data_IF_009507395891
#
_entry.id   IF_009507395891
#
_cell.length_a   1.000
_cell.length_b   1.000
_cell.length_c   1.000
_cell.angle_alpha   90.00
_cell.angle_beta   90.00
_cell.angle_gamma   90.00
#
_symmetry.space_group_name_H-M   'P 1'
#
loop_
_entity.id
_entity.type
_entity.pdbx_description
1 polymer ?
#
# COMPACT_ATOMS: atom_id res chain seq x y z
N UNK A 1 16.53 6.46 -21.32
CA UNK A 1 16.44 7.44 -19.67
C UNK A 1 17.23 7.78 -18.99
N UNK A 2 17.34 6.59 -17.85
CA UNK A 2 18.50 7.52 -17.10
C UNK A 2 19.85 6.38 -17.47
N UNK A 3 20.30 5.92 -18.65
CA UNK A 3 21.51 5.55 -19.33
C UNK A 3 21.30 5.90 -20.75
N UNK A 4 20.54 7.18 -20.80
CA UNK A 4 20.33 8.21 -22.15
C UNK A 4 20.00 7.20 -23.41
N UNK A 5 19.25 6.18 -22.80
CA UNK A 5 18.97 5.57 -24.19
C UNK A 5 17.53 5.32 -23.94
N UNK A 6 16.42 5.33 -25.41
CA UNK A 6 15.03 5.33 -24.64
C UNK A 6 14.63 3.44 -25.20
N UNK A 7 13.64 3.14 -24.93
CA UNK A 7 13.51 1.77 -24.86
C UNK A 7 13.61 0.91 -26.43
N UNK A 8 13.63 1.87 -27.29
CA UNK A 8 14.15 1.03 -28.61
C UNK A 8 15.44 1.08 -28.74
N UNK A 9 16.79 1.82 -27.67
CA UNK A 9 18.30 1.72 -27.18
C UNK A 9 18.56 3.15 -28.16
N UNK A 10 17.64 4.08 -28.76
CA UNK A 10 17.87 5.10 -29.50
C UNK A 10 18.53 6.14 -28.38
N UNK A 11 19.70 7.08 -28.60
CA UNK A 11 19.67 8.14 -27.67
C UNK A 11 18.51 8.95 -27.37
N UNK A 12 18.37 9.25 -26.39
CA UNK A 12 17.61 10.45 -25.95
C UNK A 12 18.40 12.04 -25.99
N UNK A 13 19.56 12.01 -25.64
CA UNK A 13 20.54 13.22 -25.68
C UNK A 13 21.28 13.07 -24.28
N UNK A 14 20.61 13.83 -23.20
CA UNK A 14 21.23 13.99 -21.91
C UNK A 14 20.56 12.61 -21.17
N UNK A 15 21.53 12.14 -19.97
CA UNK A 15 20.60 11.23 -18.99
C UNK A 15 19.83 11.86 -18.46
N UNK A 16 18.60 11.14 -18.16
CA UNK A 16 17.64 11.53 -17.21
C UNK A 16 18.15 10.88 -15.80
N UNK A 17 16.99 11.27 -15.08
CA UNK A 17 17.91 11.33 -13.39
C UNK A 17 16.45 10.74 -12.70
N UNK A 18 15.14 10.00 -13.43
CA UNK A 18 14.51 9.35 -12.71
C UNK A 18 14.39 8.08 -11.43
N UNK A 19 13.35 8.74 -10.26
CA UNK A 19 13.63 7.82 -9.09
C UNK A 19 12.42 6.93 -9.15
N UNK A 20 12.86 5.76 -10.19
CA UNK A 20 12.18 4.78 -10.31
C UNK A 20 10.96 3.85 -9.12
N UNK A 21 9.83 4.32 -9.13
CA UNK A 21 9.16 2.95 -7.64
C UNK A 21 8.51 2.28 -9.14
N UNK A 22 8.61 0.98 -7.78
CA UNK A 22 7.25 -0.45 -8.34
C UNK A 22 6.32 0.19 -7.63
N UNK A 23 5.05 -0.61 -8.39
CA UNK A 23 3.76 -1.25 -7.61
C UNK A 23 4.20 -3.09 -7.01
N UNK A 24 4.16 -3.07 -6.19
CA UNK A 24 3.68 -4.47 -5.20
C UNK A 24 2.64 -5.08 -5.23
N UNK A 25 1.76 -6.26 -5.69
CA UNK A 25 0.35 -6.49 -4.88
C UNK A 25 0.58 -7.36 -4.14
N UNK A 26 -0.22 -6.97 -2.72
CA UNK A 26 -0.81 -8.06 -1.30
C UNK A 26 -1.75 -8.59 -1.31
N UNK A 27 -2.27 -8.38 -2.22
CA UNK A 27 -4.06 -8.76 -2.54
C UNK A 27 -4.02 -9.84 -3.44
N UNK A 28 -3.28 -11.07 -3.24
CA UNK A 28 -3.16 -12.15 -3.65
C UNK A 28 -3.17 -13.59 -3.27
N UNK A 29 -3.59 -14.73 -3.29
CA UNK A 29 -4.02 -16.04 -2.92
C UNK A 29 -2.67 -16.86 -2.60
N UNK A 30 -2.80 -17.97 -2.67
CA UNK A 30 -1.49 -18.41 -1.75
C UNK A 30 -0.91 -19.06 -3.14
N UNK A 31 -1.52 -19.45 -4.11
CA UNK A 31 -1.33 -19.65 -5.33
C UNK A 31 -0.16 -18.95 -6.16
N UNK A 32 -1.07 -17.78 -6.46
CA UNK A 32 -0.68 -16.20 -7.24
C UNK A 32 0.66 -15.50 -6.23
N UNK A 33 0.61 -15.98 -5.06
CA UNK A 33 1.83 -15.19 -4.05
C UNK A 33 3.69 -15.73 -5.02
N UNK A 34 3.92 -16.46 -5.05
CA UNK A 34 4.95 -17.23 -6.07
C UNK A 34 4.88 -16.34 -7.40
N UNK A 35 4.11 -16.18 -8.04
CA UNK A 35 4.29 -15.73 -9.26
C UNK A 35 4.51 -13.51 -8.88
N UNK A 36 3.71 -13.48 -8.17
CA UNK A 36 3.67 -12.14 -7.67
C UNK A 36 5.40 -11.74 -6.91
N UNK A 37 5.95 -12.86 -6.44
CA UNK A 37 7.00 -12.37 -6.17
C UNK A 37 8.21 -13.00 -7.05
N UNK A 38 7.81 -13.53 -8.27
CA UNK A 38 8.86 -13.66 -9.16
C UNK A 38 8.63 -12.09 -10.22
N UNK A 39 7.55 -11.74 -10.11
CA UNK A 39 7.59 -10.33 -10.75
C UNK A 39 8.62 -9.31 -9.78
N UNK A 40 7.90 -9.60 -8.84
CA UNK A 40 8.54 -8.34 -6.91
C UNK A 40 10.22 -8.38 -7.73
N UNK A 41 10.43 -9.88 -7.87
CA UNK A 41 12.29 -10.05 -7.68
C UNK A 41 12.98 -9.18 -9.57
N UNK A 42 12.18 -9.21 -10.68
CA UNK A 42 12.42 -8.89 -11.85
C UNK A 42 12.36 -7.47 -11.59
N UNK A 43 11.40 -6.71 -10.99
CA UNK A 43 10.88 -5.25 -11.09
C UNK A 43 12.24 -4.75 -9.99
N UNK A 44 12.52 -5.14 -9.06
CA UNK A 44 13.93 -4.77 -8.42
C UNK A 44 15.13 -5.14 -8.97
N UNK A 45 15.55 -6.02 -9.82
CA UNK A 45 16.37 -6.40 -10.71
C UNK A 45 16.85 -5.67 -11.85
N UNK A 46 15.09 -4.88 -12.49
CA UNK A 46 15.23 -3.93 -13.56
C UNK A 46 15.58 -2.55 -13.11
N UNK A 47 16.43 -2.27 -11.82
CA UNK A 47 16.78 -1.37 -11.33
C UNK A 47 15.89 -0.51 -10.15
N UNK A 48 14.49 -0.75 -9.66
CA UNK A 48 13.70 -0.22 -8.57
C UNK A 48 14.13 0.43 -7.32
N UNK A 49 14.17 1.73 -7.05
CA UNK A 49 14.51 2.29 -6.12
C UNK A 49 13.89 2.69 -4.80
N UNK A 50 12.80 2.05 -5.00
CA UNK A 50 11.50 1.72 -3.66
C UNK A 50 10.37 1.16 -4.70
N UNK A 51 9.32 0.71 -3.16
CA UNK A 51 8.37 0.03 -3.67
C UNK A 51 7.23 0.39 -3.07
N UNK A 52 5.92 0.59 -3.67
CA UNK A 52 4.69 0.93 -3.40
C UNK A 52 3.54 0.14 -3.64
N UNK A 53 3.14 -0.96 -2.21
CA UNK A 53 2.33 -1.65 -2.11
C UNK A 53 0.31 -1.06 -2.75
N UNK A 54 0.01 -2.16 -3.42
CA UNK A 54 -1.41 -2.05 -3.11
C UNK A 54 -1.87 -1.65 -1.83
N UNK A 55 -2.94 -0.85 -1.14
CA UNK A 55 -3.69 -1.12 -0.30
C UNK A 55 -3.87 -2.81 0.43
N UNK A 56 -3.45 -2.74 1.63
CA UNK A 56 -4.55 -3.78 2.19
C UNK A 56 -5.13 -3.46 3.68
N UNK A 57 -5.67 -4.25 4.06
CA UNK A 57 -6.92 -4.35 5.35
C UNK A 57 -6.47 -4.95 6.04
N UNK A 58 -5.37 -5.98 6.17
CA UNK A 58 -5.01 -7.00 7.07
C UNK A 58 -3.54 -7.06 7.06
N UNK A 59 -2.40 -7.44 8.57
CA UNK A 59 -1.08 -6.98 8.27
C UNK A 59 -0.75 -8.89 7.97
N UNK A 60 -1.41 -9.42 7.75
CA UNK A 60 -1.05 -10.81 7.52
C UNK A 60 -1.01 -11.31 6.02
N UNK A 61 -1.01 -9.91 4.92
CA UNK A 61 -0.65 -10.21 3.32
C UNK A 61 0.49 -9.76 3.62
N UNK A 62 1.21 -8.44 4.42
CA UNK A 62 2.37 -7.94 4.52
C UNK A 62 2.94 -9.31 5.26
N UNK A 63 2.49 -9.63 5.93
CA UNK A 63 3.44 -10.58 6.78
C UNK A 63 3.86 -11.90 5.73
N UNK A 64 2.84 -12.87 5.39
CA UNK A 64 2.81 -13.79 4.23
C UNK A 64 4.01 -13.80 3.44
N UNK A 65 3.75 -12.42 2.85
CA UNK A 65 4.81 -11.92 1.32
C UNK A 65 5.98 -12.15 1.99
N UNK A 66 6.44 -11.15 3.34
CA UNK A 66 7.43 -10.63 3.96
C UNK A 66 8.24 -12.35 4.42
N UNK A 67 7.56 -13.07 4.91
CA UNK A 67 8.24 -14.41 5.43
C UNK A 67 8.93 -15.31 4.14
N UNK A 68 8.05 -15.19 2.59
CA UNK A 68 8.34 -15.93 1.51
C UNK A 68 9.49 -15.11 0.85
N UNK A 69 9.35 -13.61 0.73
CA UNK A 69 10.24 -12.91 0.00
C UNK A 69 11.63 -12.71 0.54
N UNK A 70 11.77 -12.43 1.96
CA UNK A 70 12.40 -12.13 3.00
C UNK A 70 12.29 -10.42 2.85
N UNK A 71 13.06 -9.82 3.44
CA UNK A 71 13.17 -8.60 4.12
C UNK A 71 13.51 -7.55 2.46
N UNK A 72 12.90 -6.70 1.61
CA UNK A 72 13.18 -5.87 0.25
C UNK A 72 14.36 -5.08 0.50
N UNK A 73 15.40 -5.13 0.12
CA UNK A 73 16.77 -4.39 -0.42
C UNK A 73 16.56 -3.16 -0.63
N UNK A 74 15.13 -2.42 -1.00
CA UNK A 74 14.89 -1.39 -1.53
C UNK A 74 13.48 -0.98 -0.67
N UNK A 75 13.43 0.32 -0.10
CA UNK A 75 12.36 0.58 0.57
C UNK A 75 10.95 0.59 0.20
N UNK A 76 10.26 0.12 0.99
CA UNK A 76 8.67 -0.40 1.16
C UNK A 76 7.87 0.90 1.51
N UNK A 77 6.94 1.66 0.85
CA UNK A 77 5.97 1.92 1.00
C UNK A 77 4.42 1.17 0.94
N UNK A 78 3.90 1.06 2.61
CA UNK A 78 2.77 0.58 2.55
C UNK A 78 1.05 1.68 1.99
N UNK A 79 0.69 1.42 1.00
CA UNK A 79 -0.44 2.35 0.42
C UNK A 79 -1.91 1.83 1.54
N UNK A 80 -2.53 2.66 1.97
CA UNK A 80 -3.86 2.92 2.81
C UNK A 80 -4.53 3.91 2.28
N UNK A 81 -5.63 3.30 1.81
CA UNK A 81 -7.19 4.12 1.74
C UNK A 81 -7.72 4.10 2.68
N UNK A 82 -7.80 5.05 3.91
CA UNK A 82 -8.79 5.53 4.67
C UNK A 82 -10.37 4.81 4.23
N UNK A 83 -10.64 3.88 5.02
CA UNK A 83 -12.32 3.54 5.15
C UNK A 83 -13.37 5.24 5.31
N UNK A 84 -14.12 4.96 4.84
CA UNK A 84 -14.67 6.48 5.81
C UNK A 84 -16.68 6.21 5.90
N UNK A 85 -17.16 4.62 5.38
CA UNK A 85 -18.88 4.00 5.04
C UNK A 85 -18.18 2.67 5.01
N UNK A 86 -19.58 1.79 5.34
CA UNK A 86 -19.67 0.42 5.53
C UNK A 86 -19.84 0.80 3.33
N UNK A 87 -20.16 1.53 2.85
CA UNK A 87 -20.83 1.80 1.30
C UNK A 87 -19.69 2.01 0.77
N UNK A 88 -18.47 2.47 1.38
CA UNK A 88 -17.26 2.94 1.00
C UNK A 88 -16.59 1.45 0.64
N UNK A 89 -16.34 0.76 2.11
CA UNK A 89 -15.78 -0.32 1.78
C UNK A 89 -16.10 -1.48 1.04
N UNK A 90 -17.81 -1.34 0.95
CA UNK A 90 -18.44 -2.65 0.11
C UNK A 90 -17.58 -2.00 -1.23
N UNK A 91 -18.03 -0.96 -1.76
CA UNK A 91 -17.64 -0.50 -2.98
C UNK A 91 -16.26 -0.58 -3.58
N UNK A 92 -14.97 -0.56 -2.90
CA UNK A 92 -13.91 -0.81 -2.53
C UNK A 92 -13.70 -1.99 -2.71
N UNK A 93 -13.87 -2.69 -2.34
CA UNK A 93 -14.03 -4.54 -2.22
C UNK A 93 -14.59 -5.29 -3.09
N UNK A 94 -16.11 -4.70 -4.03
CA UNK A 94 -16.53 -4.93 -5.15
C UNK A 94 -16.30 -4.39 -6.49
N UNK A 95 -16.06 -3.10 -6.62
CA UNK A 95 -15.91 -2.50 -7.86
C UNK A 95 -14.57 -2.10 -8.23
N UNK A 96 -13.30 -1.95 -7.35
CA UNK A 96 -12.02 -1.67 -7.43
C UNK A 96 -10.93 -2.93 -7.80
N UNK A 97 -10.41 -3.11 -9.01
CA UNK A 97 -9.24 -4.60 -8.92
C UNK A 97 -8.20 -4.10 -7.89
N UNK A 98 -8.27 -4.92 -7.88
CA UNK A 98 -6.88 -5.27 -6.64
C UNK A 98 -7.06 -5.11 -5.55
N UNK A 99 -8.31 -4.54 -4.88
CA UNK A 99 -8.62 -4.19 -3.41
C UNK A 99 -9.19 -5.29 -3.22
N UNK A 100 -9.20 -5.78 -1.77
CA UNK A 100 -9.91 -6.91 -0.73
C UNK A 100 -9.51 -6.42 0.40
N UNK A 101 -11.20 -6.39 1.04
CA UNK A 101 -11.41 -5.87 2.01
C UNK A 101 -12.02 -7.14 3.17
N UNK A 102 -11.02 -7.59 3.86
CA UNK A 102 -11.66 -8.66 5.08
C UNK A 102 -13.05 -8.87 5.34
N UNK A 103 -14.20 -9.62 5.83
CA UNK A 103 -14.94 -9.44 6.24
C UNK A 103 -15.08 -9.28 7.45
N UNK A 104 -14.35 -8.92 8.32
CA UNK A 104 -14.21 -8.75 9.66
C UNK A 104 -14.04 -7.16 9.95
N UNK A 105 -13.39 -6.67 8.73
CA UNK A 105 -12.61 -5.05 8.94
C UNK A 105 -14.18 -4.52 7.86
N UNK A 106 -15.10 -5.19 6.80
CA UNK A 106 -16.06 -4.79 6.60
C UNK A 106 -17.68 -4.92 7.28
N UNK A 107 -17.43 -5.95 8.00
CA UNK A 107 -18.37 -6.04 9.73
C UNK A 107 -18.12 -5.17 10.80
N UNK A 108 -16.96 -4.68 11.25
CA UNK A 108 -16.39 -3.34 11.60
C UNK A 108 -17.43 -2.06 11.14
N UNK A 109 -16.59 -1.51 10.02
CA UNK A 109 -17.75 -0.43 9.30
C UNK A 109 -18.99 -0.57 8.95
N UNK A 110 -19.54 -1.65 8.73
CA UNK A 110 -21.30 -2.36 9.00
C UNK A 110 -21.63 -1.71 10.49
N UNK A 111 -20.97 -2.36 11.68
CA UNK A 111 -21.53 -1.95 13.08
C UNK A 111 -21.22 -0.60 13.31
N UNK A 112 -20.25 0.28 12.89
CA UNK A 112 -19.75 1.43 13.42
C UNK A 112 -20.92 2.36 12.69
N UNK A 113 -21.79 2.09 11.67
CA UNK A 113 -23.09 3.30 11.16
C UNK A 113 -22.50 4.42 10.73
N UNK A 114 -23.07 5.33 11.18
CA UNK A 114 -23.13 6.97 11.14
C UNK A 114 -21.16 7.19 11.72
N UNK A 115 -21.12 6.79 12.50
CA UNK A 115 -19.62 6.39 13.08
C UNK A 115 -18.40 5.98 12.51
N UNK A 116 -18.92 5.75 10.94
CA UNK A 116 -17.55 4.72 9.99
C UNK A 116 -16.86 5.66 9.86
N UNK A 117 -16.34 6.92 9.81
CA UNK A 117 -15.64 8.18 9.38
C UNK A 117 -14.01 7.64 10.96
N UNK A 118 -14.65 7.58 11.70
CA UNK A 118 -14.03 7.25 12.65
C UNK A 118 -13.21 5.95 12.97
N UNK A 119 -13.96 4.77 12.69
CA UNK A 119 -13.80 3.61 12.58
C UNK A 119 -12.93 3.68 11.81
N UNK A 120 -13.07 3.87 10.39
CA UNK A 120 -12.04 3.40 9.02
C UNK A 120 -10.57 4.43 9.53
N UNK A 121 -10.94 5.42 10.17
CA UNK A 121 -9.20 6.10 10.58
C UNK A 121 -8.97 4.90 11.68
N UNK A 122 -9.20 4.43 12.68
CA UNK A 122 -8.85 3.59 14.05
C UNK A 122 -8.09 1.88 13.01
N UNK A 123 -9.02 1.49 12.30
CA UNK A 123 -8.95 0.52 11.67
C UNK A 123 -7.48 0.69 10.49
N UNK A 124 -7.21 1.86 9.65
CA UNK A 124 -5.89 2.93 9.08
C UNK A 124 -5.06 2.97 10.38
N UNK A 125 -4.89 3.55 11.46
CA UNK A 125 -4.24 3.33 12.20
C UNK A 125 -3.39 2.00 13.00
N UNK A 126 -4.27 1.11 13.33
CA UNK A 126 -4.39 -0.16 13.92
C UNK A 126 -3.29 -0.77 12.49
N UNK A 127 -3.90 -0.97 11.37
CA UNK A 127 -2.89 -1.28 10.73
C UNK A 127 -1.31 -1.03 10.53
N UNK A 128 -1.44 0.53 10.29
CA UNK A 128 -0.50 1.12 10.02
C UNK A 128 0.52 1.05 11.30
N UNK A 129 0.36 1.24 12.10
CA UNK A 129 1.03 0.88 13.51
C UNK A 129 1.78 -0.75 13.45
N UNK A 130 0.91 -1.88 13.29
CA UNK A 130 1.65 -2.86 13.44
C UNK A 130 2.54 -3.32 12.36
N UNK A 131 2.18 -2.88 11.28
CA UNK A 131 3.18 -2.82 9.88
C UNK A 131 4.28 -2.07 9.98
N UNK A 132 4.33 -1.13 10.89
CA UNK A 132 5.71 -0.03 11.30
C UNK A 132 7.08 -0.69 11.02
N UNK A 133 7.39 -1.56 11.80
CA UNK A 133 8.24 -2.42 12.48
C UNK A 133 8.81 -3.62 10.29
N UNK A 134 8.34 -3.27 9.62
CA UNK A 134 8.01 -3.87 8.61
C UNK A 134 8.27 -3.24 7.24
N UNK A 135 8.49 -1.73 7.52
CA UNK A 135 8.09 -0.85 5.89
C UNK A 135 9.05 0.12 6.57
N UNK A 136 9.52 0.99 5.61
CA UNK A 136 10.01 2.06 5.76
C UNK A 136 9.33 3.25 5.63
N UNK A 137 7.95 3.73 5.13
CA UNK A 137 6.94 4.09 5.24
C UNK A 137 5.69 4.33 4.71
N UNK A 138 4.93 5.30 4.70
CA UNK A 138 3.85 4.92 4.23
C UNK A 138 3.04 5.94 3.52
N UNK A 139 2.36 6.04 2.14
CA UNK A 139 1.49 6.61 1.43
C UNK A 139 0.02 6.32 1.52
N UNK A 140 -0.80 7.89 1.72
CA UNK A 140 -1.88 7.74 2.34
C UNK A 140 -2.40 8.39 0.99
N UNK A 141 -3.79 8.14 0.87
CA UNK A 141 -4.60 7.97 -0.39
C UNK A 141 -5.82 8.26 0.27
N UNK A 142 -6.40 9.73 -0.18
CA UNK A 142 -7.62 10.39 0.01
C UNK A 142 -8.82 9.79 -0.99
N UNK A 143 -9.66 9.15 -0.53
CA UNK A 143 -10.97 8.59 -0.97
C UNK A 143 -11.41 10.76 -1.23
N UNK A 144 -12.81 10.80 -3.02
CA UNK A 144 -13.12 11.44 -2.89
C UNK A 144 -12.43 13.03 -2.52
N UNK A 145 -11.18 13.15 -2.41
CA UNK A 145 -10.63 14.51 -2.38
C UNK A 145 -10.62 14.76 -0.68
N UNK A 146 -11.17 14.09 0.06
CA UNK A 146 -11.23 13.99 1.68
C UNK A 146 -9.96 14.26 2.11
N UNK A 147 -8.95 15.29 1.68
CA UNK A 147 -7.84 15.33 2.42
C UNK A 147 -7.17 15.89 4.04
N UNK A 148 -8.65 16.11 4.57
CA UNK A 148 -8.90 16.42 6.11
C UNK A 148 -8.41 15.22 6.99
N UNK A 149 -9.03 14.32 6.23
CA UNK A 149 -8.66 12.67 6.80
C UNK A 149 -7.50 12.00 7.00
N UNK A 150 -6.40 12.43 5.79
CA UNK A 150 -5.50 12.01 5.71
C UNK A 150 -4.44 12.88 6.82
N UNK A 151 -4.57 14.36 6.94
CA UNK A 151 -3.91 15.20 7.88
C UNK A 151 -4.51 14.38 9.45
N UNK A 152 -5.60 13.99 9.37
CA UNK A 152 -5.59 13.64 11.05
C UNK A 152 -4.95 12.08 11.34
N UNK A 153 -5.42 11.48 9.81
CA UNK A 153 -4.15 10.22 10.01
C UNK A 153 -3.06 10.15 10.18
N UNK A 154 -2.12 11.08 10.01
CA UNK A 154 -1.27 11.42 10.12
C UNK A 154 -0.39 12.14 11.09
N UNK A 155 -1.62 12.78 12.01
CA UNK A 155 -1.25 13.28 13.10
C UNK A 155 -1.75 11.95 13.84
N UNK A 156 -2.31 11.40 14.22
CA UNK A 156 -2.32 10.05 14.86
C UNK A 156 -1.43 9.04 14.75
N UNK A 157 -0.64 9.08 13.58
CA UNK A 157 0.83 7.89 13.84
C UNK A 157 2.02 8.72 13.66
N UNK A 158 1.75 10.19 14.31
CA UNK A 158 2.74 11.00 14.95
C UNK A 158 3.01 11.05 16.25
N UNK A 159 1.54 11.10 16.70
CA UNK A 159 1.28 10.96 18.53
C UNK A 159 1.83 9.99 19.12
N UNK A 160 2.20 8.79 18.35
CA UNK A 160 2.48 7.74 18.99
C UNK A 160 4.10 7.34 18.57
N UNK A 161 4.37 8.65 18.35
CA UNK A 161 6.20 8.69 18.25
C UNK A 161 6.90 8.82 18.88
N UNK A 162 6.33 9.09 20.40
CA UNK A 162 6.29 9.49 21.31
C UNK A 162 8.03 8.55 22.05
N UNK A 163 9.11 9.22 22.41
CA UNK A 163 10.30 7.92 22.38
C UNK A 163 10.09 7.23 23.98
#
# INVERSE_FOLDING_TARGET
MNEGHDAASSSIGAQASFHIGMALNLNMTEQETEQEIDKYRRKIEAGAHFIMTQPIYELARLERFLARAGKPPIPMLLGCIPLHSSRHAEFLHNEVPGITIPDDVRSRMRAAGDQGHEEGLKLSQELLTSARSMIEGVYLMPSYGRYDVVSKLTKMLQMQQTP
#
